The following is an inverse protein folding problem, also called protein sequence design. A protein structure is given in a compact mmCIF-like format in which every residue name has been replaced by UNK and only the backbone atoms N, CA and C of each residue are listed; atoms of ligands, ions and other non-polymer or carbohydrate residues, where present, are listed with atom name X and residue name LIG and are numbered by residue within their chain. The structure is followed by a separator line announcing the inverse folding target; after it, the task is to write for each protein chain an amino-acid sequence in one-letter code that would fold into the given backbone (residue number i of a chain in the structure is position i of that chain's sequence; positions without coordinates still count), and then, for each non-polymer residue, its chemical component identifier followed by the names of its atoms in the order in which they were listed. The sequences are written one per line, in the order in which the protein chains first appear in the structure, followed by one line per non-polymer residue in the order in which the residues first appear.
data_IF_950033630201
#
_entry.id   IF_950033630201
#
_cell.length_a   1.000
_cell.length_b   1.000
_cell.length_c   1.000
_cell.angle_alpha   90.00
_cell.angle_beta   90.00
_cell.angle_gamma   90.00
#
_symmetry.space_group_name_H-M   'P 1'
#
loop_
_entity.id
_entity.type
_entity.pdbx_description
1 polymer ?
#
# COMPACT_ATOMS: atom_id res chain seq x y z
N UNK A 1 -4.58 61.49 12.64
CA UNK A 1 -5.91 60.32 12.50
C UNK A 1 -4.51 59.54 11.30
N UNK A 2 -4.54 58.24 11.63
CA UNK A 2 -3.95 57.23 10.74
C UNK A 2 -4.66 56.47 10.29
N UNK A 3 -5.67 56.67 9.21
CA UNK A 3 -6.35 55.69 8.73
C UNK A 3 -6.31 54.78 7.15
N UNK A 4 -5.05 54.25 7.46
CA UNK A 4 -4.76 53.36 6.02
C UNK A 4 -4.33 52.20 6.67
N UNK A 5 -4.83 51.46 5.73
CA UNK A 5 -4.28 49.40 5.90
C UNK A 5 -4.48 48.73 6.38
N UNK A 6 -4.95 47.81 6.58
CA UNK A 6 -4.67 46.12 6.25
C UNK A 6 -5.45 45.38 5.89
N UNK A 7 -4.89 44.94 4.61
CA UNK A 7 -5.32 44.12 3.71
C UNK A 7 -4.52 42.80 3.67
N UNK A 8 -4.03 41.58 4.68
CA UNK A 8 -3.71 41.29 4.52
C UNK A 8 -4.24 39.53 5.13
N UNK A 9 -5.31 39.08 4.25
CA UNK A 9 -5.47 37.59 3.77
C UNK A 9 -6.26 37.11 2.57
N UNK A 10 -5.00 37.35 1.98
CA UNK A 10 -4.34 36.33 0.56
C UNK A 10 -3.81 35.02 1.14
N UNK A 11 -5.06 34.48 1.69
CA UNK A 11 -4.57 32.94 2.44
C UNK A 11 -4.33 32.09 1.18
N UNK A 12 -2.68 31.88 1.44
CA UNK A 12 -1.99 31.07 0.58
C UNK A 12 -2.88 29.56 0.41
N UNK A 13 -3.45 29.23 -0.73
CA UNK A 13 -4.12 27.90 -1.18
C UNK A 13 -2.84 26.84 -0.50
N UNK A 14 -2.86 25.72 0.31
CA UNK A 14 -2.10 25.05 0.42
C UNK A 14 -2.03 24.53 -1.00
N UNK A 15 0.15 24.39 -1.07
CA UNK A 15 0.35 23.83 -2.52
C UNK A 15 -0.31 22.25 -2.78
N UNK A 16 -1.04 22.05 -3.78
CA UNK A 16 -1.63 20.79 -3.99
C UNK A 16 -0.64 19.80 -4.24
N UNK A 17 -0.60 18.82 -3.46
CA UNK A 17 0.29 17.63 -3.43
C UNK A 17 -0.20 16.83 -4.42
N UNK A 18 1.07 16.84 -5.18
CA UNK A 18 1.08 15.71 -6.46
C UNK A 18 0.27 14.49 -5.93
N UNK A 19 -0.82 13.78 -6.78
CA UNK A 19 -1.66 12.98 -6.21
C UNK A 19 -0.31 11.84 -6.73
N UNK A 20 -0.54 11.47 -5.33
CA UNK A 20 -0.26 9.76 -4.84
C UNK A 20 0.35 8.94 -5.87
N UNK A 21 1.51 9.12 -6.31
CA UNK A 21 2.49 7.76 -7.06
C UNK A 21 1.60 7.08 -5.96
N UNK A 22 0.99 5.96 -7.29
CA UNK A 22 -0.31 5.00 -6.64
C UNK A 22 0.78 3.82 -5.86
N UNK A 23 -0.09 4.07 -4.68
CA UNK A 23 0.06 2.77 -3.67
C UNK A 23 0.52 1.87 -4.10
N UNK A 24 1.64 0.67 -3.68
CA UNK A 24 1.78 -1.10 -4.48
C UNK A 24 0.31 -1.44 -4.21
N UNK A 25 -0.46 -2.02 -4.96
CA UNK A 25 -1.19 -3.48 -4.04
C UNK A 25 -0.73 -4.55 -3.59
N UNK A 26 -0.97 -4.85 -2.63
CA UNK A 26 -0.49 -5.41 -1.42
C UNK A 26 -1.16 -6.46 -1.12
N UNK A 27 -1.30 -7.60 -0.79
CA UNK A 27 -2.17 -8.83 0.05
C UNK A 27 -1.69 -9.20 1.64
N UNK A 28 -2.44 -9.23 2.76
CA UNK A 28 -1.82 -9.41 3.74
C UNK A 28 -1.86 -10.99 3.83
N UNK A 29 -1.13 -11.49 4.62
CA UNK A 29 -0.35 -12.95 4.70
C UNK A 29 0.29 -13.22 6.07
N UNK A 30 -0.99 -13.96 7.43
CA UNK A 30 0.04 -14.73 7.94
C UNK A 30 0.56 -15.97 7.76
N UNK A 31 1.66 -16.42 7.91
CA UNK A 31 2.51 -17.34 7.81
C UNK A 31 2.73 -18.09 8.90
N UNK A 32 1.35 -18.92 8.98
CA UNK A 32 1.63 -20.16 10.03
C UNK A 32 3.18 -20.96 10.54
N UNK A 33 4.28 -20.75 9.29
CA UNK A 33 5.22 -21.31 9.68
C UNK A 33 6.27 -20.97 10.86
N UNK A 34 5.79 -19.25 11.12
CA UNK A 34 6.57 -18.80 12.02
C UNK A 34 5.75 -17.48 13.13
N UNK A 35 4.44 -18.28 12.74
CA UNK A 35 2.98 -17.30 13.25
C UNK A 35 3.31 -15.70 12.79
N UNK A 36 3.86 -15.36 12.07
CA UNK A 36 3.99 -14.16 11.82
C UNK A 36 3.04 -13.18 10.49
N UNK A 37 2.53 -12.22 10.64
CA UNK A 37 1.57 -11.47 9.69
C UNK A 37 2.97 -10.57 8.96
N UNK A 38 2.54 -10.64 7.36
CA UNK A 38 3.48 -9.70 6.71
C UNK A 38 2.56 -9.36 4.99
N UNK A 39 2.74 -8.10 4.70
CA UNK A 39 2.60 -7.71 3.47
C UNK A 39 3.62 -8.37 2.39
N UNK A 40 2.42 -8.99 1.36
CA UNK A 40 3.58 -9.12 0.53
C UNK A 40 2.46 -8.48 -1.03
N UNK A 41 3.24 -7.79 -1.61
CA UNK A 41 3.34 -7.09 -3.07
C UNK A 41 2.86 -7.33 -4.38
N UNK A 42 2.49 -6.95 -5.41
CA UNK A 42 2.00 -7.45 -6.42
C UNK A 42 3.60 -7.30 -7.16
N UNK A 43 3.82 -7.91 -8.01
CA UNK A 43 5.11 -8.22 -9.18
C UNK A 43 4.80 -7.07 -10.31
N UNK A 44 5.98 -6.87 -10.74
CA UNK A 44 5.25 -5.81 -12.28
C UNK A 44 4.06 -6.30 -13.00
N UNK A 45 4.70 -7.60 -13.12
CA UNK A 45 3.72 -7.83 -14.76
C UNK A 45 2.02 -8.07 -14.16
N UNK A 46 1.69 -7.48 -12.26
CA UNK A 46 0.61 -7.82 -12.12
C UNK A 46 0.00 -9.48 -12.21
N UNK A 47 0.82 -10.15 -12.73
CA UNK A 47 0.60 -11.67 -12.27
C UNK A 47 0.27 -12.31 -11.20
N UNK A 48 1.13 -11.73 -10.10
CA UNK A 48 0.99 -12.81 -9.09
C UNK A 48 1.38 -11.63 -8.03
N UNK A 49 1.15 -11.97 -6.51
CA UNK A 49 1.51 -11.71 -5.17
C UNK A 49 2.67 -12.58 -4.73
N UNK A 50 3.84 -11.70 -4.20
CA UNK A 50 5.68 -12.30 -4.50
C UNK A 50 5.61 -12.04 -2.95
N UNK A 51 6.02 -13.02 -2.24
CA UNK A 51 6.78 -12.46 -0.93
C UNK A 51 7.41 -13.82 -0.22
N UNK A 52 7.71 -13.75 0.93
CA UNK A 52 8.35 -15.02 2.00
C UNK A 52 8.16 -14.65 3.30
N UNK A 53 8.41 -15.74 4.06
CA UNK A 53 8.09 -15.29 5.42
C UNK A 53 8.88 -14.61 5.94
N UNK A 54 9.20 -13.57 6.88
CA UNK A 54 10.34 -12.75 7.08
C UNK A 54 11.05 -13.40 7.95
N UNK A 55 10.68 -14.08 8.94
CA UNK A 55 11.28 -15.31 9.53
C UNK A 55 12.35 -16.47 9.21
N UNK A 56 11.62 -17.15 8.73
CA UNK A 56 12.22 -18.50 7.99
C UNK A 56 12.72 -18.16 6.55
N UNK A 57 12.36 -17.05 5.44
CA UNK A 57 12.54 -16.83 4.19
C UNK A 57 11.68 -17.71 3.31
N UNK A 58 10.41 -18.59 3.78
CA UNK A 58 10.03 -19.65 3.55
C UNK A 58 8.78 -18.70 1.84
N UNK A 59 8.70 -18.58 0.64
CA UNK A 59 9.07 -18.30 0.14
C UNK A 59 6.94 -18.60 -0.32
N UNK A 60 6.54 -17.49 -1.12
CA UNK A 60 4.91 -17.43 -1.29
C UNK A 60 5.06 -16.93 -2.99
N UNK A 61 3.68 -17.64 -3.54
CA UNK A 61 3.59 -17.10 -4.72
C UNK A 61 2.22 -17.16 -4.79
N UNK A 62 1.33 -15.81 -5.12
CA UNK A 62 -0.37 -16.07 -5.28
C UNK A 62 -0.64 -16.01 -6.44
N UNK A 63 -1.00 -16.26 -7.55
CA UNK A 63 -1.55 -16.35 -8.90
C UNK A 63 -2.90 -15.43 -8.38
N UNK A 64 -2.89 -14.17 -9.63
CA UNK A 64 -3.69 -13.42 -9.79
C UNK A 64 -4.50 -14.00 -11.88
N UNK A 65 -5.56 -14.43 -11.55
CA UNK A 65 -6.13 -14.77 -12.36
C UNK A 65 -7.85 -14.81 -12.62
N UNK A 66 -8.41 -15.85 -13.81
CA UNK A 66 -9.44 -15.93 -13.33
C UNK A 66 -10.24 -16.66 -12.56
N UNK A 67 -11.36 -16.90 -11.81
CA UNK A 67 -11.94 -17.86 -11.00
C UNK A 67 -11.53 -17.16 -9.36
N UNK A 68 -9.80 -16.36 -9.55
CA UNK A 68 -9.62 -16.11 -8.55
C UNK A 68 -10.66 -15.10 -7.22
N UNK A 69 -10.15 -15.10 -6.00
CA UNK A 69 -11.01 -14.24 -4.63
C UNK A 69 -10.49 -12.48 -4.81
N UNK A 70 -11.52 -12.35 -4.08
CA UNK A 70 -11.31 -10.64 -3.58
C UNK A 70 -10.79 -10.33 -2.44
N UNK A 71 -10.33 -11.65 -1.39
CA UNK A 71 -9.78 -11.74 -0.16
C UNK A 71 -8.59 -10.99 -0.43
N UNK A 72 -8.43 -10.38 0.52
CA UNK A 72 -6.92 -9.61 0.88
C UNK A 72 -6.33 -10.03 2.04
N UNK A 73 -6.36 -10.61 2.46
CA UNK A 73 -6.15 -11.59 3.58
C UNK A 73 -6.10 -13.29 3.41
N UNK A 74 -4.47 -13.38 3.76
CA UNK A 74 -4.53 -15.46 2.95
C UNK A 74 -3.88 -15.86 4.72
N UNK A 75 -4.00 -16.68 4.96
CA UNK A 75 -3.02 -17.94 6.02
C UNK A 75 -2.03 -18.82 4.55
N UNK A 76 -0.81 -18.40 4.59
CA UNK A 76 0.53 -19.70 4.55
C UNK A 76 1.20 -20.70 5.38
N UNK A 77 0.73 -21.62 5.18
CA UNK A 77 0.91 -22.87 5.74
C UNK A 77 2.41 -23.48 5.45
#
# INVERSE_FOLDING_TARGET
MAGENLDVSSDPRPPQRPEQAGKRRYLGVAFACCDVYARIYINREESAYQGNCPKCGKRLRILVGPGGTNSRFFTAY
#
